data_IF_865114239789
#
_entry.id   IF_865114239789
#
_cell.length_a   1.000
_cell.length_b   1.000
_cell.length_c   1.000
_cell.angle_alpha   90.00
_cell.angle_beta   90.00
_cell.angle_gamma   90.00
#
_symmetry.space_group_name_H-M   'P 1'
#
loop_
_entity.id
_entity.type
_entity.pdbx_description
1 polymer ?
#
# COMPACT_ATOMS: atom_id res chain seq x y z
N UNK A 1 2.09 2.07 3.15
CA UNK A 1 2.38 2.75 4.29
C UNK A 1 2.32 3.96 4.77
N UNK A 2 2.65 4.32 3.61
CA UNK A 2 2.81 6.14 3.71
C UNK A 2 1.25 6.57 3.78
N UNK A 3 0.38 5.98 2.49
CA UNK A 3 -1.18 6.61 3.11
C UNK A 3 -1.56 6.15 4.03
N UNK A 4 -1.19 5.20 5.07
CA UNK A 4 -1.74 5.00 6.26
C UNK A 4 -1.25 5.89 7.18
N UNK A 5 0.37 6.45 7.16
CA UNK A 5 0.53 7.27 8.04
C UNK A 5 0.05 8.43 7.92
N UNK A 6 -0.98 9.16 6.82
CA UNK A 6 -1.46 10.20 6.83
C UNK A 6 -2.58 10.14 7.09
N UNK A 7 -3.63 8.58 6.73
CA UNK A 7 -4.57 8.24 7.48
C UNK A 7 -4.63 8.59 9.28
N UNK A 8 -3.38 8.44 9.69
CA UNK A 8 -3.35 8.24 11.03
C UNK A 8 -3.33 9.76 12.08
N UNK A 9 -2.69 10.13 10.90
CA UNK A 9 -2.14 11.71 11.24
C UNK A 9 -2.85 12.33 11.01
N UNK A 10 -4.30 12.47 9.95
CA UNK A 10 -5.52 13.11 9.94
C UNK A 10 -6.57 12.65 11.35
N UNK A 11 -6.82 11.45 11.83
CA UNK A 11 -7.36 10.95 12.70
C UNK A 11 -7.05 11.42 13.91
N UNK A 12 -5.56 11.54 14.02
CA UNK A 12 -5.21 12.15 15.29
C UNK A 12 -5.31 13.30 15.70
N UNK A 13 -5.14 14.16 14.60
CA UNK A 13 -5.56 15.65 14.11
C UNK A 13 -7.36 16.09 14.43
N UNK A 14 -7.91 14.96 14.11
CA UNK A 14 -9.67 15.25 14.14
C UNK A 14 -10.07 16.07 12.84
N UNK A 15 -9.11 15.54 11.66
CA UNK A 15 -9.28 15.91 10.31
C UNK A 15 -10.54 15.01 9.47
N UNK A 16 -11.15 15.53 8.98
CA UNK A 16 -12.06 14.55 8.43
C UNK A 16 -11.21 14.05 7.22
N UNK A 17 -11.83 12.68 6.95
CA UNK A 17 -10.56 11.87 5.72
C UNK A 17 -11.69 12.19 4.31
N UNK A 18 -12.56 12.55 4.51
CA UNK A 18 -13.73 13.25 3.15
C UNK A 18 -12.88 14.81 3.17
N UNK A 19 -11.90 15.37 3.81
CA UNK A 19 -11.54 16.83 3.15
C UNK A 19 -10.16 16.59 2.72
N UNK A 20 -10.62 16.25 1.28
CA UNK A 20 -9.10 16.29 0.28
C UNK A 20 -8.30 17.57 0.28
N UNK A 21 -8.38 18.61 0.82
CA UNK A 21 -7.54 19.49 1.04
C UNK A 21 -6.51 19.85 2.35
N UNK A 22 -7.73 19.66 3.45
CA UNK A 22 -7.01 19.39 4.51
C UNK A 22 -5.76 18.99 4.56
N UNK A 23 -6.62 17.24 3.85
CA UNK A 23 -5.68 16.06 3.68
C UNK A 23 -4.42 16.36 3.06
N UNK A 24 -4.14 16.71 1.69
CA UNK A 24 -3.36 17.29 0.92
C UNK A 24 -2.55 18.17 1.64
N UNK A 25 -2.87 19.48 2.69
CA UNK A 25 -1.66 20.37 3.25
C UNK A 25 -0.92 19.76 4.26
N UNK A 26 -2.05 18.51 4.85
CA UNK A 26 -1.40 17.57 5.89
C UNK A 26 -0.16 16.89 5.36
N UNK A 27 -0.23 15.58 4.52
CA UNK A 27 0.77 15.59 3.28
C UNK A 27 1.71 16.36 3.39
N UNK A 28 1.72 17.50 2.60
CA UNK A 28 2.80 18.46 2.61
C UNK A 28 3.61 19.03 3.51
N UNK A 29 2.55 19.32 4.33
CA UNK A 29 3.71 19.81 5.68
C UNK A 29 4.06 18.81 6.68
N UNK A 30 3.98 17.79 6.61
CA UNK A 30 4.42 16.10 7.09
C UNK A 30 4.78 14.95 6.14
N UNK A 31 6.16 15.44 5.71
CA UNK A 31 7.02 14.39 4.84
C UNK A 31 6.90 13.37 5.28
N UNK A 32 6.94 11.77 4.98
CA UNK A 32 7.17 10.77 4.99
C UNK A 32 8.83 10.13 5.33
N UNK A 33 9.52 9.88 6.43
CA UNK A 33 10.42 9.01 6.33
C UNK A 33 10.47 7.71 6.74
N UNK A 34 10.77 6.96 5.62
CA UNK A 34 10.88 5.50 5.72
C UNK A 34 12.37 5.41 7.28
N UNK A 35 11.94 4.41 8.40
CA UNK A 35 12.79 4.01 9.37
C UNK A 35 12.78 2.71 9.79
N UNK A 36 14.11 2.44 10.15
CA UNK A 36 14.35 1.11 10.04
C UNK A 36 15.05 0.21 9.04
N UNK A 37 15.38 -1.13 9.18
CA UNK A 37 15.73 -2.09 7.51
C UNK A 37 14.67 -2.46 6.82
N UNK A 38 13.98 -2.65 7.55
CA UNK A 38 12.80 -3.91 6.88
C UNK A 38 11.89 -2.84 6.35
N UNK A 39 11.73 -1.20 6.62
CA UNK A 39 11.01 0.02 6.00
C UNK A 39 9.57 -0.61 6.40
N UNK A 40 9.40 -1.13 7.18
CA UNK A 40 8.01 -1.07 7.95
C UNK A 40 7.79 -0.42 8.80
N UNK A 41 8.65 0.88 9.17
CA UNK A 41 8.48 1.57 10.25
C UNK A 41 8.15 3.26 9.37
N UNK A 42 7.64 3.93 9.99
CA UNK A 42 7.78 5.65 9.43
C UNK A 42 8.18 6.62 10.09
N UNK A 43 8.38 7.71 9.72
CA UNK A 43 8.69 8.73 10.79
C UNK A 43 7.70 9.66 9.85
N UNK A 44 6.68 10.44 10.72
CA UNK A 44 5.91 11.53 10.24
C UNK A 44 5.70 11.94 11.48
N UNK A 45 5.84 13.76 11.59
CA UNK A 45 5.39 14.97 12.35
C UNK A 45 6.36 14.52 13.62
N UNK A 46 7.40 13.83 13.15
CA UNK A 46 8.29 13.45 15.21
C UNK A 46 7.55 12.10 15.17
N UNK A 47 6.50 11.90 15.04
CA UNK A 47 6.38 10.37 15.59
C UNK A 47 6.66 9.07 14.46
N UNK A 48 7.82 7.85 15.40
CA UNK A 48 7.46 6.73 14.72
C UNK A 48 6.35 5.81 14.94
N UNK A 49 6.04 5.51 13.82
CA UNK A 49 4.73 4.57 13.49
C UNK A 49 5.01 3.25 12.70
N UNK A 50 4.78 2.17 13.29
CA UNK A 50 4.92 0.71 12.96
C UNK A 50 3.47 0.06 13.32
N UNK A 51 3.10 -0.71 14.20
CA UNK A 51 2.39 -1.47 14.22
C UNK A 51 1.45 -0.94 14.36
N UNK A 52 0.75 0.27 14.68
CA UNK A 52 -0.13 1.47 14.70
C UNK A 52 -0.85 1.63 13.41
N UNK A 53 -0.21 1.67 12.21
CA UNK A 53 -0.22 1.86 10.94
C UNK A 53 -1.61 0.58 10.43
N UNK A 54 -1.79 -0.92 11.20
CA UNK A 54 -2.31 -1.58 10.80
C UNK A 54 -3.47 -1.44 12.06
N UNK A 55 -4.00 -0.60 12.38
CA UNK A 55 -5.52 -0.65 13.09
C UNK A 55 -6.59 -0.73 12.36
N UNK A 56 -7.42 -0.86 13.12
CA UNK A 56 -8.84 -0.88 12.37
C UNK A 56 -9.61 0.57 12.06
N UNK A 57 -8.86 1.54 12.47
CA UNK A 57 -9.32 2.57 12.32
C UNK A 57 -8.51 3.29 11.07
N UNK A 58 -7.12 2.78 11.04
CA UNK A 58 -6.97 3.21 9.97
C UNK A 58 -7.05 2.72 8.64
N UNK A 59 -7.70 0.68 8.39
CA UNK A 59 -8.11 -0.18 7.65
C UNK A 59 -9.10 0.53 6.83
N UNK A 60 -10.13 1.13 7.78
CA UNK A 60 -11.61 1.53 7.34
C UNK A 60 -11.11 3.06 6.51
N UNK A 61 -10.46 3.77 6.67
CA UNK A 61 -10.10 4.94 6.26
C UNK A 61 -9.09 5.03 5.49
N UNK A 62 -7.92 4.47 5.14
CA UNK A 62 -7.17 4.75 4.16
C UNK A 62 -7.69 4.26 2.81
N UNK A 63 -8.64 3.80 2.39
CA UNK A 63 -9.02 3.46 0.86
C UNK A 63 -10.20 5.33 0.67
N UNK A 64 -10.50 5.79 1.79
CA UNK A 64 -10.58 7.39 1.29
C UNK A 64 -9.58 8.49 1.06
N UNK A 65 -8.48 8.28 1.82
CA UNK A 65 -7.17 8.92 2.11
C UNK A 65 -6.60 8.92 0.84
N UNK A 66 -6.36 7.35 0.39
CA UNK A 66 -5.71 7.28 -0.83
C UNK A 66 -6.23 7.44 -2.28
N UNK A 67 -7.64 7.50 -1.92
CA UNK A 67 -8.51 8.60 -3.15
C UNK A 67 -7.74 9.88 -2.97
N UNK A 68 -7.69 10.79 -2.35
CA UNK A 68 -7.88 12.32 -2.07
C UNK A 68 -6.28 12.40 -3.16
N UNK A 69 -7.13 13.20 -4.15
CA UNK A 69 -5.71 13.74 -5.37
C UNK A 69 -4.24 14.56 -4.90
N UNK A 70 -5.16 15.30 -3.69
CA UNK A 70 -3.66 15.98 -3.41
C UNK A 70 -3.02 15.27 -2.12
N UNK A 71 -3.37 14.38 -1.91
CA UNK A 71 -2.60 13.45 -1.03
C UNK A 71 -1.86 12.96 -1.77
N UNK A 72 -2.09 12.00 -2.86
CA UNK A 72 -1.45 11.60 -4.21
C UNK A 72 -0.47 12.26 -4.66
N UNK A 73 -0.92 13.28 -5.00
CA UNK A 73 0.26 14.24 -5.51
C UNK A 73 1.36 14.10 -4.63
N UNK A 74 1.65 14.49 -3.60
CA UNK A 74 2.46 14.89 -2.53
C UNK A 74 2.93 13.71 -2.03
N UNK A 75 2.36 12.26 -1.77
CA UNK A 75 3.03 11.11 -1.59
C UNK A 75 3.80 10.40 -3.03
N UNK A 76 3.24 10.58 -4.27
CA UNK A 76 3.91 9.87 -5.54
C UNK A 76 5.61 11.20 -5.36
N UNK A 77 5.47 12.11 -5.21
CA UNK A 77 6.51 13.21 -5.58
C UNK A 77 7.31 12.31 -4.50
N UNK A 78 7.81 12.20 -3.21
CA UNK A 78 7.67 11.47 -2.05
C UNK A 78 8.64 10.30 -2.02
N UNK A 79 7.46 9.38 -3.10
CA UNK A 79 8.20 7.77 -3.56
C UNK A 79 8.73 8.36 -4.64
N UNK A 80 8.92 8.96 -5.67
CA UNK A 80 9.77 9.26 -6.47
C UNK A 80 11.48 9.82 -5.86
N UNK A 81 10.95 10.68 -5.22
CA UNK A 81 12.41 11.20 -4.51
C UNK A 81 13.00 10.11 -4.00
N UNK A 82 12.58 9.43 -3.18
CA UNK A 82 13.26 8.04 -2.80
C UNK A 82 13.41 6.81 -3.28
N UNK A 83 12.61 7.21 -4.47
CA UNK A 83 13.58 6.17 -5.91
C UNK A 83 14.49 6.62 -6.37
N UNK A 84 14.85 8.06 -6.40
CA UNK A 84 15.85 8.92 -7.08
C UNK A 84 17.25 8.64 -6.38
N UNK A 85 17.44 7.70 -5.13
CA UNK A 85 18.44 7.12 -4.22
C UNK A 85 18.94 5.84 -5.15
N UNK A 86 18.37 5.41 -5.94
CA UNK A 86 18.95 3.95 -6.01
C UNK A 86 18.63 2.83 -5.52
N UNK A 87 18.65 1.42 -6.34
CA UNK A 87 18.47 0.43 -5.70
C UNK A 87 17.67 -0.03 -5.14
N UNK A 88 16.70 0.28 -4.78
CA UNK A 88 15.07 0.24 -4.32
C UNK A 88 13.86 -0.77 -4.69
N UNK A 89 13.49 -1.50 -3.81
CA UNK A 89 12.45 -2.38 -4.12
C UNK A 89 11.00 -1.57 -3.44
N UNK A 90 9.87 -1.09 -4.30
CA UNK A 90 8.90 -0.22 -3.55
C UNK A 90 7.37 -1.25 -3.96
N UNK A 91 6.64 -1.20 -2.95
CA UNK A 91 5.83 -2.19 -3.12
C UNK A 91 4.70 -1.03 -2.81
N UNK A 92 3.64 -1.51 -4.00
CA UNK A 92 2.34 -0.57 -3.94
C UNK A 92 1.13 -1.14 -4.67
N UNK A 93 0.29 -0.14 -5.53
CA UNK A 93 -1.01 -0.68 -6.12
C UNK A 93 -0.52 -0.28 -7.31
N UNK A 94 0.17 1.29 -7.46
CA UNK A 94 0.65 1.80 -8.84
C UNK A 94 1.59 2.64 -8.41
N UNK A 95 2.58 1.50 -8.52
CA UNK A 95 4.05 1.75 -8.21
C UNK A 95 4.33 1.10 -9.90
N UNK A 96 3.87 0.50 -10.56
CA UNK A 96 4.74 -0.05 -11.61
C UNK A 96 3.68 1.25 -13.27
N UNK A 97 2.53 1.88 -12.61
CA UNK A 97 1.99 2.39 -13.84
C UNK A 97 2.47 4.14 -13.88
N UNK A 98 2.33 5.22 -12.37
CA UNK A 98 1.92 5.98 -11.98
C UNK A 98 3.66 6.67 -11.17
N UNK A 99 4.03 5.67 -10.09
CA UNK A 99 4.69 6.41 -9.03
C UNK A 99 6.38 6.06 -10.42
N UNK A 100 6.75 4.72 -10.33
CA UNK A 100 7.80 4.28 -11.19
C UNK A 100 7.57 3.86 -12.74
N UNK A 101 6.89 4.60 -13.81
CA UNK A 101 6.79 3.83 -15.07
C UNK A 101 7.55 3.69 -15.86
N UNK A 102 9.07 3.81 -15.33
CA UNK A 102 10.41 3.23 -15.87
C UNK A 102 11.22 2.36 -14.81
N UNK A 103 10.87 1.54 -14.03
CA UNK A 103 10.99 0.69 -13.29
C UNK A 103 11.63 -0.47 -14.32
N UNK A 104 13.29 -0.65 -13.79
CA UNK A 104 13.63 -1.98 -14.68
C UNK A 104 13.00 -3.42 -14.57
N UNK A 105 12.47 -3.36 -13.35
CA UNK A 105 11.76 -4.71 -13.38
C UNK A 105 10.16 -4.37 -12.69
N UNK A 106 9.14 -4.50 -13.53
CA UNK A 106 7.58 -4.48 -12.58
C UNK A 106 6.86 -5.86 -12.72
N UNK A 107 6.68 -6.15 -11.35
CA UNK A 107 5.68 -7.61 -10.61
C UNK A 107 4.58 -6.88 -10.49
N UNK A 108 3.94 -7.91 -11.35
CA UNK A 108 2.40 -7.59 -10.78
C UNK A 108 1.70 -8.50 -10.27
N UNK A 109 1.50 -8.63 -8.82
CA UNK A 109 1.47 -9.76 -7.93
C UNK A 109 0.31 -10.13 -8.16
N UNK A 110 -0.76 -11.02 -8.12
CA UNK A 110 -2.12 -11.50 -8.19
C UNK A 110 -2.22 -12.77 -7.45
N UNK A 111 -3.31 -12.82 -6.98
CA UNK A 111 -3.94 -13.83 -5.94
C UNK A 111 -5.74 -13.97 -6.13
N UNK A 112 -5.96 -14.89 -6.15
CA UNK A 112 -7.55 -14.98 -6.07
C UNK A 112 -8.11 -14.34 -4.35
N UNK A 113 -9.29 -13.47 -5.28
CA UNK A 113 -10.00 -12.91 -3.51
C UNK A 113 -10.14 -13.85 -2.59
N UNK A 114 -10.28 -14.93 -2.44
CA UNK A 114 -10.25 -15.97 -1.32
C UNK A 114 -8.83 -15.97 -0.58
N UNK A 115 -8.32 -16.34 -1.50
CA UNK A 115 -6.89 -16.88 -1.02
C UNK A 115 -6.21 -15.72 -0.28
N UNK A 116 -6.71 -14.09 -1.01
CA UNK A 116 -6.00 -13.04 0.29
C UNK A 116 -6.78 -12.62 1.16
N UNK A 117 -7.91 -12.78 1.31
CA UNK A 117 -8.94 -12.73 2.53
C UNK A 117 -8.46 -13.55 3.36
N UNK A 118 -8.31 -14.91 2.77
CA UNK A 118 -7.70 -16.31 3.97
C UNK A 118 -6.54 -15.58 4.33
N UNK A 119 -5.35 -15.11 4.15
CA UNK A 119 -4.09 -15.10 4.86
C UNK A 119 -4.47 -13.68 5.31
N UNK A 120 -5.12 -12.27 5.18
CA UNK A 120 -5.63 -11.30 5.78
C UNK A 120 -6.28 -12.05 7.11
N UNK A 121 -7.39 -12.91 7.14
CA UNK A 121 -7.90 -13.53 8.21
C UNK A 121 -7.23 -13.93 9.31
N UNK A 122 -5.69 -14.89 8.48
CA UNK A 122 -4.83 -15.52 9.54
C UNK A 122 -4.63 -14.54 9.78
N UNK A 123 -3.57 -13.47 9.36
CA UNK A 123 -3.07 -12.37 10.51
C UNK A 123 -3.80 -11.49 11.07
N UNK A 124 -4.96 -11.12 11.21
CA UNK A 124 -6.04 -10.32 12.08
C UNK A 124 -6.37 -11.32 13.60
N UNK A 125 -6.38 -13.34 13.19
CA UNK A 125 -6.47 -13.92 14.34
C UNK A 125 -5.12 -13.84 14.98
N UNK A 126 -3.60 -13.83 14.22
CA UNK A 126 -2.88 -13.60 15.06
C UNK A 126 -2.57 -12.66 15.96
N UNK A 127 -3.11 -11.42 15.70
CA UNK A 127 -3.48 -10.12 15.87
C UNK A 127 -4.02 -10.36 17.20
N UNK A 128 -5.37 -11.67 17.50
CA UNK A 128 -6.25 -11.68 18.41
C UNK A 128 -7.45 -10.46 18.34
N UNK A 129 -7.62 -10.31 17.05
CA UNK A 129 -8.97 -9.50 16.32
C UNK A 129 -9.84 -11.03 16.14
N UNK A 130 -10.50 -10.96 16.18
CA UNK A 130 -11.91 -11.96 16.21
C UNK A 130 -13.19 -11.14 15.31
N UNK A 131 -12.24 -11.92 14.17
CA UNK A 131 -13.01 -11.64 12.54
C UNK A 131 -13.73 -12.85 12.10
N UNK A 132 -14.63 -12.40 11.59
CA UNK A 132 -15.28 -13.58 10.41
C UNK A 132 -14.90 -13.59 8.86
N UNK A 133 -14.62 -15.09 8.13
CA UNK A 133 -13.95 -14.72 6.84
C UNK A 133 -14.30 -14.16 6.06
N UNK A 134 -15.76 -14.28 6.32
CA UNK A 134 -16.74 -14.08 5.03
C UNK A 134 -17.10 -12.14 5.30
N UNK A 135 -16.36 -11.64 6.35
CA UNK A 135 -16.57 -10.51 6.66
C UNK A 135 -14.90 -9.73 5.77
N UNK A 136 -14.55 -10.23 6.08
CA UNK A 136 -13.01 -10.25 5.06
C UNK A 136 -13.40 -10.46 3.67
N UNK A 137 -13.53 -11.63 3.54
CA UNK A 137 -13.73 -11.29 2.10
C UNK A 137 -14.32 -10.54 1.27
N UNK A 138 -15.87 -10.51 2.27
CA UNK A 138 -16.77 -8.95 1.27
C UNK A 138 -15.67 -7.78 1.58
N UNK A 139 -15.23 -7.70 2.61
CA UNK A 139 -13.95 -5.95 2.62
C UNK A 139 -13.17 -6.05 1.34
N UNK A 140 -12.25 -7.20 1.04
CA UNK A 140 -11.41 -7.50 -0.13
C UNK A 140 -11.93 -7.14 -1.03
N UNK A 141 -13.49 -8.33 -1.53
CA UNK A 141 -13.99 -7.70 -2.58
C UNK A 141 -14.32 -6.09 -2.97
N UNK A 142 -14.89 -5.12 -1.70
CA UNK A 142 -15.44 -4.34 -2.00
C UNK A 142 -13.92 -3.38 -2.27
N UNK A 143 -13.10 -3.40 -1.65
CA UNK A 143 -11.54 -2.95 -1.94
C UNK A 143 -10.95 -3.26 -3.39
N UNK A 144 -11.31 -4.11 -3.71
CA UNK A 144 -10.81 -4.55 -5.12
C UNK A 144 -11.62 -3.36 -6.15
N UNK A 145 -13.00 -3.51 -6.10
CA UNK A 145 -13.58 -2.50 -6.90
C UNK A 145 -13.22 -1.12 -6.90
N UNK A 146 -13.05 -0.53 -5.76
CA UNK A 146 -12.79 0.32 -5.57
C UNK A 146 -11.25 0.67 -6.10
N UNK A 147 -10.47 0.03 -5.95
CA UNK A 147 -9.28 0.22 -6.21
C UNK A 147 -8.91 0.09 -7.51
N UNK A 148 -9.68 -0.51 -8.36
CA UNK A 148 -10.03 -0.86 -9.66
C UNK A 148 -10.38 0.39 -10.75
N UNK A 149 -12.02 1.27 -9.87
CA UNK A 149 -12.45 1.87 -10.56
C UNK A 149 -12.08 3.57 -10.02
N UNK A 150 -11.01 3.45 -9.51
CA UNK A 150 -10.54 5.13 -9.24
C UNK A 150 -10.15 5.80 -10.52
N UNK A 151 -10.89 6.50 -10.87
CA UNK A 151 -10.37 7.79 -12.04
C UNK A 151 -9.14 8.30 -11.96
N UNK A 152 -8.35 8.53 -10.58
CA UNK A 152 -6.88 8.95 -10.27
C UNK A 152 -6.58 7.68 -10.27
N UNK A 153 -4.95 6.83 -10.93
CA UNK A 153 -4.36 5.78 -10.87
C UNK A 153 -4.82 4.58 -10.24
N UNK A 154 -5.77 3.91 -11.14
CA UNK A 154 -6.65 2.47 -11.04
C UNK A 154 -5.84 1.76 -10.58
N UNK A 155 -6.18 0.42 -10.01
CA UNK A 155 -5.23 -0.95 -9.90
C UNK A 155 -5.60 -1.47 -11.30
N UNK A 156 -4.08 -1.90 -11.56
CA UNK A 156 -4.26 -2.58 -13.29
C UNK A 156 -2.46 -2.68 -13.55
N UNK A 157 -2.50 -3.97 -14.15
CA UNK A 157 -1.01 -3.79 -14.19
C UNK A 157 -0.68 -2.98 -15.16
N UNK A 158 1.24 -2.66 -15.22
CA UNK A 158 1.63 -1.94 -16.25
C UNK A 158 1.84 -3.19 -17.82
N UNK A 159 1.82 -2.23 -18.42
CA UNK A 159 1.40 -3.46 -19.89
C UNK A 159 3.08 -3.80 -20.04
N UNK A 160 4.14 -3.64 -19.21
CA UNK A 160 6.09 -4.24 -19.64
C UNK A 160 5.57 -5.14 -17.91
N UNK A 161 4.28 -5.05 -17.31
CA UNK A 161 5.02 -6.09 -15.86
C UNK A 161 4.80 -7.29 -16.38
N UNK A 162 5.97 -8.05 -15.19
CA UNK A 162 5.31 -9.75 -14.90
C UNK A 162 4.31 -10.07 -14.05
N UNK A 163 3.60 -10.72 -14.54
CA UNK A 163 2.09 -11.00 -13.71
C UNK A 163 3.01 -12.63 -13.50
N UNK A 164 2.33 -12.50 -11.78
CA UNK A 164 3.04 -13.17 -10.52
C UNK A 164 1.66 -13.48 -9.69
N UNK A 165 1.14 -15.09 -10.38
CA UNK A 165 0.18 -15.63 -10.03
C UNK A 165 0.25 -16.05 -8.66
N UNK A 166 -0.05 -15.69 -7.42
CA UNK A 166 0.94 -16.51 -5.94
C UNK A 166 -0.35 -17.67 -5.01
N UNK A 167 -1.42 -17.60 -6.08
CA UNK A 167 -2.55 -18.91 -5.32
C UNK A 167 -1.60 -20.13 -5.31
N UNK A 168 -1.42 -20.94 -3.97
CA UNK A 168 -0.41 -21.96 -3.85
C UNK A 168 0.54 -22.02 -3.71
N UNK A 169 1.49 -20.66 -3.56
CA UNK A 169 2.85 -20.28 -3.01
C UNK A 169 2.49 -19.99 -1.77
N UNK A 170 3.86 -20.39 -1.09
CA UNK A 170 4.51 -19.76 0.17
C UNK A 170 5.44 -18.62 -0.01
N UNK A 171 5.56 -17.81 0.60
CA UNK A 171 6.49 -16.62 1.11
C UNK A 171 7.80 -16.70 0.17
N UNK A 172 8.42 -17.99 0.71
CA UNK A 172 9.90 -18.39 0.06
C UNK A 172 9.71 -18.59 -1.44
N UNK A 173 8.92 -19.27 -1.68
CA UNK A 173 8.81 -19.77 -3.05
C UNK A 173 8.47 -18.29 -4.20
N UNK A 174 7.33 -17.41 -3.53
CA UNK A 174 7.17 -16.42 -4.13
C UNK A 174 8.76 -15.34 -4.56
N UNK A 175 9.45 -14.99 -3.01
CA UNK A 175 10.82 -14.53 -3.04
C UNK A 175 11.32 -14.75 -4.22
N UNK A 176 11.40 -16.45 -4.10
CA UNK A 176 12.37 -17.33 -4.92
C UNK A 176 12.54 -16.90 -6.31
N UNK A 177 10.90 -16.87 -6.89
CA UNK A 177 10.75 -16.72 -8.14
C UNK A 177 11.03 -15.13 -8.74
N UNK A 178 10.71 -13.98 -7.60
CA UNK A 178 11.32 -12.77 -8.03
C UNK A 178 12.72 -12.52 -8.25
N UNK A 179 13.42 -13.63 -7.17
CA UNK A 179 15.13 -13.23 -6.98
C UNK A 179 15.62 -13.79 -8.62
N UNK A 180 15.21 -15.12 -9.14
CA UNK A 180 15.33 -15.33 -10.28
C UNK A 180 14.77 -14.66 -11.84
N UNK A 181 13.79 -13.80 -11.55
CA UNK A 181 13.77 -12.90 -12.34
C UNK A 181 14.22 -11.77 -12.28
N UNK A 182 15.08 -11.00 -11.47
CA UNK A 182 15.95 -10.34 -11.62
C UNK A 182 17.25 -10.75 -12.02
N UNK A 183 17.63 -12.27 -11.58
CA UNK A 183 18.93 -12.99 -11.72
C UNK A 183 18.97 -13.39 -13.34
N UNK A 184 17.88 -13.43 -14.28
CA UNK A 184 17.54 -13.55 -15.50
C UNK A 184 17.66 -12.46 -16.41
N UNK A 185 18.00 -10.93 -15.98
CA UNK A 185 17.71 -9.97 -16.78
C UNK A 185 19.32 -9.23 -17.05
#
# INVERSE_FOLDING_TARGET
IMYRAITWLALNNGIPVEDEVSLGELARANPIGLVGDDGNQVLVAGHTLGPELRELSIDGNVSVVSKATPVRRELVAQQRQTAAKGKIVMIGRDIGTVVLPDADLKVYLTASAKNRAQRRWQEMRERGQAVDLMTVLSETLARDRTDSSREDSPLRPAQDAWELNTDGLDIEQVVQKIIDQVSSR
#
